data_IF_957349164981
#
_entry.id   IF_957349164981
#
_cell.length_a   1.000
_cell.length_b   1.000
_cell.length_c   1.000
_cell.angle_alpha   90.00
_cell.angle_beta   90.00
_cell.angle_gamma   90.00
#
_symmetry.space_group_name_H-M   'P 1'
#
loop_
_entity.id
_entity.type
_entity.pdbx_description
1 polymer ?
#
# COMPACT_ATOMS: atom_id res chain seq x y z
N UNK A 1 3.93 -28.15 -28.46
CA UNK A 1 3.70 -27.59 -27.24
C UNK A 1 4.23 -27.45 -26.46
N UNK A 2 4.34 -25.73 -25.39
CA UNK A 2 5.09 -25.35 -24.43
C UNK A 2 4.68 -25.55 -23.36
N UNK A 3 5.58 -25.79 -22.12
CA UNK A 3 5.46 -25.31 -20.62
C UNK A 3 6.67 -24.45 -20.31
N UNK A 4 6.00 -24.00 -19.02
CA UNK A 4 6.85 -23.09 -18.14
C UNK A 4 6.72 -23.23 -17.07
N UNK A 5 7.79 -23.88 -15.81
CA UNK A 5 7.79 -23.71 -14.71
C UNK A 5 8.92 -22.61 -14.11
N UNK A 6 7.93 -22.12 -13.19
CA UNK A 6 8.84 -21.01 -12.21
C UNK A 6 9.07 -21.64 -10.93
N UNK A 7 9.67 -20.83 -10.22
CA UNK A 7 9.92 -21.53 -8.55
C UNK A 7 11.13 -20.11 -8.36
N UNK A 8 11.08 -20.24 -6.60
CA UNK A 8 12.00 -19.42 -6.29
C UNK A 8 11.75 -17.83 -6.32
N UNK A 9 10.07 -17.12 -6.13
CA UNK A 9 10.22 -16.16 -6.54
C UNK A 9 10.44 -15.42 -7.63
N UNK A 10 9.97 -15.93 -9.00
CA UNK A 10 10.34 -16.26 -10.24
C UNK A 10 11.79 -16.15 -10.69
N UNK A 11 13.00 -16.40 -9.82
CA UNK A 11 14.34 -16.56 -10.20
C UNK A 11 14.94 -17.78 -10.84
N UNK A 12 14.12 -18.71 -11.10
CA UNK A 12 14.18 -19.75 -11.35
C UNK A 12 13.49 -20.05 -12.54
N UNK A 13 13.56 -20.25 -14.12
CA UNK A 13 12.14 -20.31 -15.02
C UNK A 13 13.37 -21.43 -15.62
N UNK A 14 12.05 -22.98 -15.91
CA UNK A 14 12.51 -24.17 -16.60
C UNK A 14 11.70 -23.97 -18.22
N UNK A 15 11.92 -24.28 -19.23
CA UNK A 15 11.12 -24.15 -20.02
C UNK A 15 11.48 -25.53 -21.65
N UNK A 16 10.21 -25.98 -21.35
CA UNK A 16 10.80 -26.80 -22.23
C UNK A 16 9.54 -26.87 -23.55
N UNK A 17 9.39 -26.88 -24.56
CA UNK A 17 8.57 -27.04 -26.02
C UNK A 17 9.16 -28.13 -27.01
N UNK A 18 7.83 -28.87 -27.48
CA UNK A 18 7.81 -29.85 -28.36
C UNK A 18 6.83 -29.16 -30.01
N UNK A 19 7.47 -29.56 -30.57
CA UNK A 19 7.70 -28.64 -32.41
C UNK A 19 7.22 -29.74 -32.77
N UNK A 20 6.24 -29.64 -33.71
CA UNK A 20 6.04 -31.35 -34.50
C UNK A 20 5.28 -30.66 -35.95
N UNK A 21 6.00 -30.49 -36.87
CA UNK A 21 5.20 -30.13 -38.33
C UNK A 21 4.83 -31.12 -39.24
N UNK A 22 3.54 -31.14 -39.98
CA UNK A 22 2.45 -31.88 -40.26
C UNK A 22 3.62 -32.06 -41.66
N UNK A 23 3.97 -33.57 -42.13
CA UNK A 23 4.59 -33.43 -43.53
C UNK A 23 6.07 -33.54 -42.86
N UNK A 24 6.77 -33.55 -42.13
CA UNK A 24 7.92 -33.45 -42.35
C UNK A 24 8.11 -34.61 -41.27
N UNK A 25 8.77 -35.85 -41.37
CA UNK A 25 9.39 -36.63 -40.31
C UNK A 25 10.55 -35.69 -39.03
N UNK A 26 10.26 -35.76 -37.94
CA UNK A 26 10.83 -35.28 -36.96
C UNK A 26 10.42 -34.54 -35.56
N UNK A 27 10.59 -34.61 -34.72
CA UNK A 27 10.12 -34.18 -33.52
C UNK A 27 11.06 -33.11 -32.86
N UNK A 28 11.15 -32.09 -33.01
CA UNK A 28 11.96 -30.95 -32.39
C UNK A 28 11.27 -30.64 -31.01
N UNK A 29 12.47 -30.80 -29.76
CA UNK A 29 12.61 -30.32 -28.56
C UNK A 29 13.38 -29.21 -28.48
N UNK A 30 12.69 -28.07 -27.80
CA UNK A 30 13.60 -27.13 -27.09
C UNK A 30 13.41 -27.35 -25.77
N UNK A 31 14.98 -27.19 -24.81
CA UNK A 31 14.84 -26.95 -23.59
C UNK A 31 15.61 -25.84 -23.23
N UNK A 32 15.09 -25.13 -21.67
CA UNK A 32 15.75 -24.21 -21.37
C UNK A 32 15.88 -23.81 -20.15
N UNK A 33 16.65 -23.46 -19.39
CA UNK A 33 16.54 -23.13 -18.15
C UNK A 33 17.11 -21.46 -18.09
N UNK A 34 16.74 -20.40 -17.42
CA UNK A 34 17.06 -19.24 -16.67
C UNK A 34 17.46 -19.05 -15.51
N UNK A 35 18.53 -18.83 -14.69
CA UNK A 35 18.32 -18.56 -13.42
C UNK A 35 18.91 -17.02 -13.05
N UNK A 36 18.17 -15.98 -12.12
CA UNK A 36 18.28 -14.91 -11.68
C UNK A 36 18.79 -14.95 -10.40
N UNK A 37 19.96 -14.37 -10.68
CA UNK A 37 21.32 -14.49 -8.63
C UNK A 37 20.50 -12.93 -8.20
N UNK A 38 20.25 -12.77 -7.26
CA UNK A 38 19.83 -11.04 -6.78
C UNK A 38 19.25 -10.59 -7.66
N UNK A 39 19.09 -10.75 -8.91
CA UNK A 39 17.73 -9.87 -9.88
C UNK A 39 19.38 -8.91 -10.90
N UNK A 40 20.67 -9.12 -10.61
CA UNK A 40 21.74 -8.92 -11.12
C UNK A 40 22.36 -9.82 -12.02
N UNK A 41 22.58 -10.79 -11.86
CA UNK A 41 23.40 -11.85 -12.68
C UNK A 41 22.35 -12.70 -12.88
N UNK A 42 21.85 -13.48 -14.25
CA UNK A 42 21.86 -14.02 -15.22
C UNK A 42 22.37 -15.26 -15.80
N UNK A 43 21.89 -16.36 -15.14
CA UNK A 43 22.89 -17.90 -16.03
C UNK A 43 21.80 -18.40 -17.25
N UNK A 44 22.03 -18.94 -18.04
CA UNK A 44 21.04 -19.25 -18.79
C UNK A 44 21.61 -20.32 -20.09
N UNK A 45 20.99 -21.75 -19.84
CA UNK A 45 21.28 -22.59 -20.55
C UNK A 45 20.28 -23.35 -21.47
N UNK A 46 20.59 -23.53 -22.52
CA UNK A 46 19.72 -23.87 -23.28
C UNK A 46 20.18 -25.26 -24.59
N UNK A 47 19.32 -25.78 -24.76
CA UNK A 47 19.36 -26.96 -25.61
C UNK A 47 18.12 -27.26 -26.74
N UNK A 48 18.76 -26.94 -27.63
CA UNK A 48 17.76 -27.79 -28.93
C UNK A 48 18.37 -29.00 -29.61
N UNK A 49 17.63 -29.50 -30.92
CA UNK A 49 18.83 -30.48 -31.42
C UNK A 49 19.85 -30.76 -32.23
N UNK A 50 20.28 -28.67 -32.43
CA UNK A 50 20.72 -28.81 -33.14
C UNK A 50 21.71 -28.16 -32.76
N UNK A 51 21.16 -26.59 -31.65
CA UNK A 51 22.10 -25.68 -30.95
C UNK A 51 21.94 -25.88 -29.67
N UNK A 52 23.09 -25.96 -28.71
CA UNK A 52 23.60 -25.96 -27.78
C UNK A 52 23.96 -24.82 -26.58
N UNK A 53 23.38 -23.66 -26.25
CA UNK A 53 23.38 -22.31 -26.25
C UNK A 53 23.81 -22.17 -24.13
N UNK A 54 24.97 -21.29 -24.09
CA UNK A 54 25.07 -20.83 -22.49
C UNK A 54 25.06 -19.57 -22.80
N UNK A 55 24.57 -18.84 -21.19
CA UNK A 55 24.12 -17.63 -21.13
C UNK A 55 24.21 -16.73 -20.29
N UNK A 56 25.18 -15.71 -19.87
CA UNK A 56 25.54 -15.24 -18.62
C UNK A 56 25.19 -13.33 -19.15
N UNK A 57 24.24 -12.70 -18.17
CA UNK A 57 23.39 -11.80 -17.98
C UNK A 57 24.15 -10.81 -17.02
N UNK A 58 24.66 -9.81 -17.17
CA UNK A 58 24.39 -8.95 -15.61
C UNK A 58 23.38 -7.81 -16.20
N UNK A 59 22.81 -6.89 -15.15
CA UNK A 59 22.08 -5.75 -15.15
C UNK A 59 22.29 -5.13 -13.71
N UNK A 60 22.33 -4.10 -14.03
CA UNK A 60 22.83 -3.09 -13.30
C UNK A 60 22.36 -1.43 -13.02
N UNK A 61 21.59 -1.20 -12.64
CA UNK A 61 20.54 0.29 -12.83
C UNK A 61 19.99 0.25 -13.82
N UNK A 62 20.83 0.81 -15.12
CA UNK A 62 20.19 1.10 -15.93
C UNK A 62 20.74 0.43 -17.01
N UNK A 63 22.38 0.06 -17.14
CA UNK A 63 22.61 -0.62 -17.96
C UNK A 63 22.97 -2.69 -17.39
N UNK A 64 22.67 -3.26 -18.91
CA UNK A 64 22.47 -4.12 -18.98
C UNK A 64 23.59 -4.90 -20.36
N UNK A 65 24.24 -6.04 -19.70
CA UNK A 65 25.14 -6.88 -20.36
C UNK A 65 24.59 -8.13 -20.89
N UNK A 66 24.92 -8.98 -21.96
CA UNK A 66 24.65 -10.49 -21.90
C UNK A 66 25.74 -10.65 -23.22
N UNK A 67 25.99 -12.07 -22.66
CA UNK A 67 26.96 -12.34 -23.32
C UNK A 67 26.44 -14.46 -23.78
N UNK A 68 26.58 -14.51 -25.18
CA UNK A 68 25.54 -15.90 -25.01
C UNK A 68 26.80 -16.59 -26.06
N UNK A 69 27.32 -18.16 -25.61
CA UNK A 69 27.77 -18.65 -26.74
C UNK A 69 26.68 -19.97 -26.95
N UNK A 70 27.15 -20.12 -28.41
CA UNK A 70 25.97 -20.96 -29.38
C UNK A 70 26.47 -22.20 -29.78
N UNK A 71 26.87 -23.71 -29.50
CA UNK A 71 27.48 -24.56 -30.06
C UNK A 71 26.62 -24.93 -31.20
N UNK A 72 26.85 -25.49 -32.55
CA UNK A 72 25.97 -25.82 -33.06
C UNK A 72 26.98 -26.41 -34.25
N UNK A 73 26.59 -27.45 -35.37
CA UNK A 73 27.52 -28.24 -35.80
C UNK A 73 28.43 -27.27 -37.09
N UNK A 74 28.18 -26.25 -37.57
CA UNK A 74 28.55 -25.26 -38.28
C UNK A 74 29.71 -24.59 -37.78
N UNK A 75 30.45 -24.54 -36.37
CA UNK A 75 30.71 -24.19 -35.62
C UNK A 75 30.42 -23.41 -34.31
N UNK A 76 31.28 -22.89 -33.19
CA UNK A 76 30.85 -21.55 -32.35
C UNK A 76 30.28 -20.22 -32.44
N UNK A 77 29.66 -20.03 -32.30
CA UNK A 77 28.93 -18.44 -32.15
C UNK A 77 28.73 -17.69 -31.03
N UNK A 78 29.58 -16.91 -31.04
CA UNK A 78 29.65 -15.88 -29.54
C UNK A 78 28.52 -14.88 -30.12
N UNK A 79 27.73 -14.34 -29.01
CA UNK A 79 26.65 -13.15 -29.11
C UNK A 79 26.95 -12.73 -28.11
N UNK A 80 27.28 -10.74 -28.38
CA UNK A 80 27.09 -10.08 -27.23
C UNK A 80 25.83 -9.04 -27.50
N UNK A 81 25.59 -8.27 -26.43
CA UNK A 81 24.70 -7.30 -26.37
C UNK A 81 24.90 -6.36 -25.47
N UNK A 82 25.13 -5.05 -25.37
CA UNK A 82 24.54 -4.04 -24.27
C UNK A 82 23.37 -3.53 -24.46
N UNK A 83 23.06 -3.14 -23.51
CA UNK A 83 21.96 -2.28 -23.11
C UNK A 83 21.88 -0.87 -22.23
N UNK A 84 21.31 0.24 -22.53
CA UNK A 84 20.97 1.37 -21.91
C UNK A 84 19.85 1.51 -21.86
N UNK A 85 19.42 2.00 -19.95
CA UNK A 85 17.61 2.18 -20.22
C UNK A 85 18.02 4.17 -19.26
N UNK A 86 17.04 4.81 -20.55
CA UNK A 86 16.90 5.71 -20.05
C UNK A 86 15.25 5.93 -19.43
N UNK A 87 15.65 6.56 -18.11
CA UNK A 87 14.32 6.96 -17.46
C UNK A 87 14.52 6.41 -15.75
N UNK A 88 13.58 6.90 -15.20
CA UNK A 88 13.37 6.51 -13.95
C UNK A 88 12.60 5.37 -13.62
N UNK A 89 13.52 3.88 -12.83
CA UNK A 89 12.78 2.73 -12.88
C UNK A 89 11.54 2.82 -12.57
N UNK A 90 10.81 1.75 -13.19
CA UNK A 90 9.72 1.49 -13.12
C UNK A 90 9.09 1.26 -11.68
N UNK A 91 9.74 1.05 -10.55
CA UNK A 91 9.76 0.91 -9.34
C UNK A 91 9.67 2.20 -8.68
N UNK A 92 10.80 3.15 -9.00
CA UNK A 92 10.40 4.53 -9.04
C UNK A 92 9.04 5.37 -9.34
N UNK A 93 9.03 5.21 -10.66
CA UNK A 93 7.88 5.91 -11.34
C UNK A 93 6.21 5.31 -10.43
N UNK A 94 6.11 3.97 -10.20
CA UNK A 94 5.19 3.63 -9.67
C UNK A 94 4.80 4.12 -8.00
N UNK A 95 6.00 4.30 -7.26
CA UNK A 95 6.19 5.23 -6.33
C UNK A 95 6.11 6.43 -5.94
N UNK A 96 6.19 7.46 -7.07
CA UNK A 96 5.68 8.62 -7.49
C UNK A 96 4.27 8.91 -7.46
N UNK A 97 3.76 7.52 -8.38
CA UNK A 97 2.04 7.74 -8.85
C UNK A 97 1.36 7.47 -7.80
N UNK A 98 2.01 6.23 -6.97
CA UNK A 98 1.12 6.09 -5.31
C UNK A 98 1.00 7.43 -4.70
N UNK A 99 2.36 8.23 -4.53
CA UNK A 99 2.13 9.28 -4.12
C UNK A 99 1.35 10.43 -4.87
N UNK A 100 1.36 10.36 -5.71
CA UNK A 100 0.00 11.64 -6.44
C UNK A 100 -0.85 11.27 -6.01
N UNK A 101 -1.80 9.51 -6.35
CA UNK A 101 -2.94 9.16 -5.54
C UNK A 101 -3.13 9.39 -4.20
N UNK A 102 -2.50 9.16 -3.73
CA UNK A 102 -2.18 8.95 -1.74
C UNK A 102 -2.76 11.18 -1.74
N UNK A 103 -2.08 11.85 -2.58
CA UNK A 103 -2.33 13.30 -2.10
C UNK A 103 -3.36 13.41 -2.50
N UNK A 104 -4.33 13.25 -3.61
CA UNK A 104 -5.40 13.15 -4.01
C UNK A 104 -6.65 12.57 -3.24
N UNK A 105 -6.10 11.66 -2.38
CA UNK A 105 -6.77 11.52 -1.66
C UNK A 105 -7.64 12.20 0.01
N UNK A 106 -5.72 12.69 0.14
CA UNK A 106 -5.69 13.73 1.45
C UNK A 106 -6.51 14.95 1.15
N UNK A 107 -6.57 15.29 -0.06
CA UNK A 107 -7.21 16.31 -0.83
C UNK A 107 -8.62 16.36 -0.48
N UNK A 108 -9.39 15.08 -1.04
CA UNK A 108 -10.48 14.78 -0.54
C UNK A 108 -11.00 14.86 0.55
N UNK A 109 -10.30 14.16 1.43
CA UNK A 109 -10.15 14.55 2.86
C UNK A 109 -10.87 15.43 3.77
N UNK A 110 -9.50 16.46 3.24
CA UNK A 110 -9.31 17.89 3.68
C UNK A 110 -10.89 18.31 2.80
N UNK A 111 -11.45 17.82 1.91
CA UNK A 111 -12.86 18.53 1.39
C UNK A 111 -14.62 17.82 2.11
N UNK A 112 -14.32 16.62 2.82
CA UNK A 112 -14.83 15.34 3.86
C UNK A 112 -15.49 14.90 2.64
N UNK A 113 -14.96 14.60 1.39
CA UNK A 113 -15.27 13.39 0.29
C UNK A 113 -14.84 12.06 0.75
N UNK A 114 -14.76 11.47 1.75
CA UNK A 114 -14.37 10.57 2.11
C UNK A 114 -14.43 9.13 1.30
N UNK A 115 -15.50 8.83 0.25
CA UNK A 115 -15.41 7.76 -0.44
C UNK A 115 -14.28 7.48 -1.73
N UNK A 116 -14.50 9.11 -1.82
CA UNK A 116 -13.49 9.58 -2.93
C UNK A 116 -12.24 9.46 -2.34
N UNK A 117 -11.94 9.68 -1.33
CA UNK A 117 -10.44 9.84 -0.85
C UNK A 117 -10.19 8.31 -0.75
N UNK A 118 -11.19 7.59 -0.31
CA UNK A 118 -10.84 5.99 -0.36
C UNK A 118 -10.28 5.51 -1.46
N UNK A 119 -11.26 5.71 -2.49
CA UNK A 119 -10.83 5.36 -3.69
C UNK A 119 -9.51 5.68 -4.70
N UNK A 120 -9.30 6.99 -4.58
CA UNK A 120 -7.38 7.27 -4.62
C UNK A 120 -6.69 6.54 -3.65
N UNK A 121 -6.83 6.44 -1.99
CA UNK A 121 -6.15 5.33 -1.10
C UNK A 121 -5.84 4.51 -2.28
N UNK A 122 -7.16 3.48 -2.12
CA UNK A 122 -7.12 2.33 -2.61
C UNK A 122 -6.32 1.74 -4.05
N UNK A 123 -5.93 3.13 -5.16
CA UNK A 123 -4.76 3.19 -5.77
C UNK A 123 -3.47 3.13 -5.56
N UNK A 124 -3.49 4.60 -4.27
CA UNK A 124 -1.88 4.11 -3.89
C UNK A 124 -1.54 2.68 -3.10
N UNK A 125 -1.91 2.34 -2.24
CA UNK A 125 -1.77 0.56 -1.73
C UNK A 125 -1.62 0.06 -2.98
N UNK A 126 -2.37 -0.12 -4.28
CA UNK A 126 -2.10 -1.13 -5.32
C UNK A 126 -1.21 -0.49 -6.08
N UNK A 127 -0.51 1.04 -6.09
CA UNK A 127 0.43 1.14 -6.68
C UNK A 127 1.88 0.81 -5.73
N UNK A 128 1.83 1.41 -4.65
CA UNK A 128 2.85 0.63 -3.54
C UNK A 128 2.11 0.06 -1.99
N UNK A 129 2.15 -1.54 -2.46
CA UNK A 129 1.49 -1.82 -1.50
C UNK A 129 2.19 -2.22 -0.07
N UNK A 130 4.16 -1.87 0.09
CA UNK A 130 4.34 -1.99 1.40
C UNK A 130 4.89 -0.48 1.89
N UNK A 131 3.91 0.25 1.15
CA UNK A 131 4.03 1.37 2.25
C UNK A 131 2.71 1.54 3.38
N UNK A 132 3.15 1.36 4.41
CA UNK A 132 2.36 0.76 5.91
C UNK A 132 1.46 2.01 6.34
N UNK A 133 1.77 2.98 5.90
CA UNK A 133 0.87 4.37 6.01
C UNK A 133 -0.11 3.86 5.39
N UNK A 134 -0.36 3.74 4.07
CA UNK A 134 -1.21 4.15 2.95
C UNK A 134 -2.22 2.72 3.41
N UNK A 135 -1.39 1.60 3.74
CA UNK A 135 -2.71 0.54 4.38
C UNK A 135 -3.07 0.64 5.53
N UNK A 136 -2.63 1.68 6.45
CA UNK A 136 -3.37 1.92 7.23
C UNK A 136 -4.37 2.52 7.67
N UNK A 137 -4.03 3.86 6.74
CA UNK A 137 -4.98 4.80 6.25
C UNK A 137 -6.50 4.08 5.69
N UNK A 138 -6.31 3.46 4.84
CA UNK A 138 -6.91 2.40 4.19
C UNK A 138 -8.26 1.76 4.87
N UNK A 139 -7.47 1.18 5.97
CA UNK A 139 -7.87 0.17 6.83
C UNK A 139 -8.59 1.13 7.97
N UNK A 140 -8.73 1.96 8.06
CA UNK A 140 -9.18 2.86 9.17
C UNK A 140 -10.26 3.48 8.08
N UNK A 141 -10.14 3.88 6.94
CA UNK A 141 -11.17 4.54 6.25
C UNK A 141 -12.64 3.88 6.38
N UNK A 142 -12.18 2.45 6.23
CA UNK A 142 -13.28 1.62 5.87
C UNK A 142 -13.81 1.21 7.19
N UNK A 143 -13.54 1.96 8.64
CA UNK A 143 -14.17 1.93 9.65
C UNK A 143 -15.33 2.92 9.97
N UNK A 144 -14.77 3.80 9.25
CA UNK A 144 -15.87 4.96 9.46
C UNK A 144 -17.06 5.33 8.05
N UNK A 145 -16.59 4.61 7.23
CA UNK A 145 -17.50 4.99 5.71
C UNK A 145 -18.67 4.53 5.94
N UNK A 146 -19.24 3.48 6.63
CA UNK A 146 -20.69 2.68 6.60
C UNK A 146 -21.00 3.50 7.40
N UNK A 147 -20.83 4.66 8.45
CA UNK A 147 -21.26 5.00 9.13
C UNK A 147 -21.60 6.51 9.01
N UNK A 148 -20.56 7.63 8.49
CA UNK A 148 -19.79 8.45 8.00
C UNK A 148 -19.76 8.57 6.57
N UNK A 149 -21.06 8.75 5.24
CA UNK A 149 -20.38 9.03 4.34
C UNK A 149 -21.37 10.51 3.83
N UNK A 150 -21.35 11.27 4.04
CA UNK A 150 -22.43 12.55 3.96
C UNK A 150 -21.80 13.47 2.95
N UNK A 151 -22.68 14.04 2.27
CA UNK A 151 -21.91 15.48 1.41
C UNK A 151 -21.77 16.29 2.49
N UNK A 152 -20.39 17.07 2.12
CA UNK A 152 -19.90 17.57 3.00
C UNK A 152 -20.81 19.46 3.60
N UNK A 153 -21.14 19.50 4.46
CA UNK A 153 -21.62 21.20 5.15
C UNK A 153 -20.50 22.12 5.16
N UNK A 154 -21.03 23.32 5.21
CA UNK A 154 -19.81 24.20 5.77
C UNK A 154 -20.43 24.63 7.16
N UNK A 155 -20.75 23.64 8.07
CA UNK A 155 -20.82 23.79 9.52
C UNK A 155 -20.14 23.01 10.58
N UNK A 156 -20.70 23.35 11.77
CA UNK A 156 -19.52 23.05 12.73
C UNK A 156 -19.42 21.50 13.28
N UNK A 157 -20.26 21.26 13.24
CA UNK A 157 -20.71 19.64 13.09
C UNK A 157 -19.74 18.80 12.16
N UNK A 158 -20.09 18.56 11.16
CA UNK A 158 -19.59 18.47 9.40
C UNK A 158 -18.00 18.86 9.54
N UNK A 159 -17.17 19.97 10.44
CA UNK A 159 -15.86 19.96 10.19
C UNK A 159 -15.42 20.01 11.41
N UNK A 160 -16.19 19.20 12.82
CA UNK A 160 -15.50 18.84 13.59
C UNK A 160 -15.14 17.30 13.31
N UNK A 161 -16.40 16.46 12.66
CA UNK A 161 -16.23 15.30 12.22
C UNK A 161 -15.44 14.95 10.98
N UNK A 162 -15.00 15.99 10.56
CA UNK A 162 -13.53 16.04 9.46
C UNK A 162 -12.77 16.15 9.88
N UNK A 163 -12.43 16.87 11.27
CA UNK A 163 -11.28 16.80 11.84
C UNK A 163 -10.68 15.56 12.75
N UNK A 164 -11.95 15.12 12.82
CA UNK A 164 -11.42 13.82 13.45
C UNK A 164 -11.25 12.60 12.98
N UNK A 165 -11.82 12.41 11.92
CA UNK A 165 -11.42 11.62 10.79
C UNK A 165 -9.76 11.74 10.42
N UNK A 166 -9.80 12.85 10.23
CA UNK A 166 -8.20 13.20 9.82
C UNK A 166 -7.12 12.85 10.91
N UNK A 167 -7.77 13.08 12.16
CA UNK A 167 -6.67 12.14 13.42
C UNK A 167 -6.95 10.95 13.68
N UNK A 168 -7.83 10.30 13.08
CA UNK A 168 -7.93 9.03 13.19
C UNK A 168 -7.20 8.20 12.26
N UNK A 169 -6.91 9.25 10.61
CA UNK A 169 -6.27 8.61 10.11
C UNK A 169 -4.73 8.79 10.18
N UNK A 170 -4.39 9.54 11.05
CA UNK A 170 -3.14 10.32 11.32
C UNK A 170 -2.28 9.40 12.60
N UNK A 171 -3.15 8.32 12.66
CA UNK A 171 -2.93 7.71 13.76
C UNK A 171 -3.08 8.00 15.21
N UNK A 172 -3.43 9.60 15.74
CA UNK A 172 -3.95 9.95 16.67
C UNK A 172 -5.31 9.88 17.37
N UNK A 173 -5.85 8.69 17.40
CA UNK A 173 -6.76 8.17 18.10
C UNK A 173 -7.32 8.35 19.23
N UNK A 174 -6.38 9.08 20.18
CA UNK A 174 -7.28 9.89 21.50
C UNK A 174 -7.54 11.60 20.72
N UNK A 175 -7.09 11.68 19.80
CA UNK A 175 -7.66 12.98 19.40
C UNK A 175 -8.82 13.26 18.91
N UNK A 176 -8.87 12.30 17.97
CA UNK A 176 -10.27 11.74 16.87
C UNK A 176 -11.28 11.09 18.63
N UNK A 177 -11.40 10.77 19.08
CA UNK A 177 -12.38 10.45 20.05
C UNK A 177 -12.71 11.74 20.94
N UNK A 178 -11.75 12.37 21.31
CA UNK A 178 -11.63 13.96 22.38
C UNK A 178 -12.76 14.77 21.63
N UNK A 179 -12.44 14.94 20.29
CA UNK A 179 -13.08 15.45 19.28
C UNK A 179 -14.38 15.07 18.90
N UNK A 180 -14.87 13.73 18.85
CA UNK A 180 -16.16 12.85 18.25
C UNK A 180 -16.89 13.34 20.24
N UNK A 181 -15.95 12.81 21.22
CA UNK A 181 -17.07 13.13 22.44
C UNK A 181 -17.40 14.73 22.74
N UNK A 182 -16.86 15.58 22.15
CA UNK A 182 -17.06 16.98 21.97
C UNK A 182 -18.14 17.43 21.55
N UNK A 183 -18.35 16.48 20.24
CA UNK A 183 -19.40 16.42 19.76
C UNK A 183 -21.01 16.16 20.22
N UNK A 184 -20.80 15.00 21.33
CA UNK A 184 -21.70 14.27 21.73
C UNK A 184 -22.08 15.05 22.90
N UNK A 185 -21.17 16.16 23.32
CA UNK A 185 -21.70 17.23 24.67
C UNK A 185 -22.53 18.38 24.18
N UNK A 186 -22.56 18.56 22.56
CA UNK A 186 -23.53 19.48 21.75
C UNK A 186 -24.36 19.00 21.22
N UNK A 187 -24.40 17.55 20.68
CA UNK A 187 -26.07 16.89 20.78
C UNK A 187 -25.68 15.11 21.03
N UNK A 188 -26.18 15.07 22.86
CA UNK A 188 -26.05 13.72 23.17
C UNK A 188 -27.01 12.68 22.57
N UNK A 189 -27.39 12.93 21.73
CA UNK A 189 -28.59 11.80 20.84
C UNK A 189 -28.32 11.60 19.69
N UNK A 190 -26.47 11.97 19.39
CA UNK A 190 -26.27 12.03 18.12
C UNK A 190 -26.18 10.32 17.40
N UNK A 191 -26.64 9.31 17.03
CA UNK A 191 -26.43 8.26 17.06
C UNK A 191 -25.36 7.56 16.05
N UNK A 192 -24.95 8.44 15.07
CA UNK A 192 -23.63 8.50 14.34
C UNK A 192 -22.37 8.70 15.39
N UNK A 193 -22.76 10.12 15.70
CA UNK A 193 -21.10 9.97 16.46
C UNK A 193 -21.09 8.83 17.78
N UNK A 194 -21.99 8.81 18.01
CA UNK A 194 -21.78 7.20 19.30
C UNK A 194 -21.33 5.96 18.41
N UNK A 195 -22.08 5.54 17.22
CA UNK A 195 -21.49 4.89 16.46
C UNK A 195 -19.91 5.08 16.28
N UNK A 196 -19.74 5.89 15.58
CA UNK A 196 -18.16 6.64 15.43
C UNK A 196 -17.39 6.14 16.90
N UNK A 197 -17.32 6.58 17.82
CA UNK A 197 -17.16 6.47 18.71
C UNK A 197 -16.31 4.46 19.09
N UNK A 198 -17.72 4.16 19.01
CA UNK A 198 -17.97 2.45 19.25
C UNK A 198 -16.67 1.99 18.66
N UNK A 199 -17.24 2.55 17.05
CA UNK A 199 -15.92 1.59 15.97
C UNK A 199 -14.69 1.77 15.93
N UNK A 200 -14.14 3.10 16.16
CA UNK A 200 -12.73 3.50 16.36
C UNK A 200 -12.22 2.85 18.06
N UNK A 201 -12.82 3.13 18.92
CA UNK A 201 -13.03 2.11 19.85
C UNK A 201 -12.45 0.54 19.93
N UNK A 202 -13.37 -0.23 19.54
CA UNK A 202 -13.56 -1.57 18.75
C UNK A 202 -11.69 -1.82 18.16
N UNK A 203 -11.88 -1.21 16.91
CA UNK A 203 -10.90 -1.49 15.71
C UNK A 203 -9.69 -1.18 16.34
N UNK A 204 -9.46 -0.11 17.72
CA UNK A 204 -7.87 0.48 17.80
C UNK A 204 -7.80 -0.61 19.50
N UNK A 205 -8.95 -0.91 19.79
CA UNK A 205 -8.89 -1.98 21.46
C UNK A 205 -8.58 -0.93 22.45
N UNK A 206 -9.49 0.26 22.36
CA UNK A 206 -9.86 0.73 23.37
C UNK A 206 -10.60 0.57 24.50
N UNK A 207 -10.09 0.30 25.20
CA UNK A 207 -10.89 0.02 26.41
C UNK A 207 -10.69 1.26 27.85
N UNK A 208 -10.49 2.11 27.72
CA UNK A 208 -10.54 3.53 28.57
C UNK A 208 -12.17 3.41 28.33
N UNK A 209 -12.96 3.80 29.54
CA UNK A 209 -14.32 3.98 30.26
C UNK A 209 -14.22 5.66 29.68
N UNK A 210 -15.99 5.62 29.02
CA UNK A 210 -16.00 7.45 28.29
C UNK A 210 -16.35 8.24 30.03
N UNK A 211 -14.91 8.90 29.93
CA UNK A 211 -15.37 10.21 31.11
C UNK A 211 -16.98 10.20 31.78
N UNK A 212 -17.61 10.45 32.93
CA UNK A 212 -18.98 10.57 33.14
C UNK A 212 -18.72 12.33 32.97
N UNK A 213 -19.70 12.80 32.11
CA UNK A 213 -20.05 14.10 31.84
C UNK A 213 -20.70 14.83 32.98
N UNK A 214 -20.90 15.79 33.50
CA UNK A 214 -21.58 16.03 34.87
C UNK A 214 -22.55 17.18 33.39
N UNK A 215 -24.12 16.97 34.17
CA UNK A 215 -24.88 17.35 33.42
C UNK A 215 -24.96 19.09 32.94
N UNK A 216 -25.07 19.13 31.01
CA UNK A 216 -24.97 20.67 31.39
C UNK A 216 -23.23 21.13 31.24
N UNK A 217 -22.47 20.02 31.44
CA UNK A 217 -20.68 20.49 31.33
C UNK A 217 -20.36 19.87 29.91
N UNK A 218 -19.54 20.33 29.18
CA UNK A 218 -19.03 20.17 27.80
C UNK A 218 -17.70 19.00 28.44
N UNK A 219 -16.61 18.39 27.20
CA UNK A 219 -15.55 17.93 27.60
C UNK A 219 -14.26 18.64 27.85
N UNK A 220 -14.45 19.96 27.54
CA UNK A 220 -13.60 20.88 27.40
C UNK A 220 -13.73 22.17 29.04
N UNK A 221 -15.42 22.04 29.06
CA UNK A 221 -15.41 22.16 30.21
C UNK A 221 -15.13 21.54 31.51
N UNK A 222 -15.26 20.30 31.71
CA UNK A 222 -14.95 18.86 32.37
C UNK A 222 -12.85 19.20 32.65
N UNK A 223 -12.34 19.38 31.79
CA UNK A 223 -10.88 19.49 31.15
C UNK A 223 -10.49 20.79 32.24
N UNK A 224 -11.60 21.54 31.64
CA UNK A 224 -10.37 23.02 32.13
C UNK A 224 -10.93 22.81 34.12
N UNK A 225 -12.17 22.59 34.27
CA UNK A 225 -13.00 22.38 35.64
C UNK A 225 -12.06 21.61 36.50
N UNK A 226 -11.49 20.19 35.63
CA UNK A 226 -10.31 19.74 36.51
C UNK A 226 -8.85 20.45 36.54
N UNK A 227 -8.30 21.06 35.30
CA UNK A 227 -7.32 21.25 35.65
C UNK A 227 -7.86 22.75 36.69
N UNK A 228 -8.40 23.54 36.89
CA UNK A 228 -8.87 24.14 37.51
C UNK A 228 -7.98 23.81 39.05
N UNK A 229 -9.19 22.71 39.10
CA UNK A 229 -9.42 21.81 40.50
C UNK A 229 -7.80 21.58 41.23
N UNK A 230 -7.23 21.08 40.18
CA UNK A 230 -6.11 20.35 40.38
C UNK A 230 -5.08 21.49 40.75
N UNK A 231 -5.03 22.49 39.97
CA UNK A 231 -4.51 23.83 40.56
C UNK A 231 -4.45 24.62 42.01
N UNK A 232 -6.32 24.74 42.37
CA UNK A 232 -6.38 25.15 43.36
C UNK A 232 -5.86 24.19 44.20
N UNK A 233 -5.98 22.91 44.26
CA UNK A 233 -5.57 21.73 44.91
C UNK A 233 -4.03 21.81 45.60
N UNK A 234 -3.43 22.53 44.68
CA UNK A 234 -1.87 22.41 44.70
C UNK A 234 -0.70 20.99 43.87
N UNK A 235 -1.77 20.46 43.34
CA UNK A 235 -1.43 19.25 42.65
C UNK A 235 -1.15 19.18 40.70
N UNK A 236 0.03 20.02 41.07
CA UNK A 236 0.71 20.77 39.41
C UNK A 236 1.18 19.82 38.75
N UNK A 237 1.20 18.46 39.23
CA UNK A 237 1.63 17.31 38.38
C UNK A 237 0.19 17.03 37.53
N UNK A 238 -0.57 16.49 37.89
CA UNK A 238 -1.85 15.97 37.80
C UNK A 238 -2.84 17.07 36.21
N UNK A 239 -2.09 17.95 36.54
CA UNK A 239 -2.86 19.36 35.68
C UNK A 239 -2.40 18.80 33.85
#
# INVERSE_FOLDING_TARGET
MGAVYKQFKDKLSVTTDIVSIAGVPGMESHFGVEYWLMGHFAFRAGMDAQEKTFGFGVNWQNLGFDYAMAMHDLGLSHRMSASLRFGPSIAAKRKLDARQEYLKAHAAFEKGYLARGKDFLGNAVSLDPQNTDYAYEFDRIDVILPIYNEVPRPNKEHELLRRAVKKYLDRRVEHSLQILRYLLTLDPGNAKVIALIQAVKNKERVTTAEPELPSGMNLVDKNLYDSLNYFYDGKYEQA
#
